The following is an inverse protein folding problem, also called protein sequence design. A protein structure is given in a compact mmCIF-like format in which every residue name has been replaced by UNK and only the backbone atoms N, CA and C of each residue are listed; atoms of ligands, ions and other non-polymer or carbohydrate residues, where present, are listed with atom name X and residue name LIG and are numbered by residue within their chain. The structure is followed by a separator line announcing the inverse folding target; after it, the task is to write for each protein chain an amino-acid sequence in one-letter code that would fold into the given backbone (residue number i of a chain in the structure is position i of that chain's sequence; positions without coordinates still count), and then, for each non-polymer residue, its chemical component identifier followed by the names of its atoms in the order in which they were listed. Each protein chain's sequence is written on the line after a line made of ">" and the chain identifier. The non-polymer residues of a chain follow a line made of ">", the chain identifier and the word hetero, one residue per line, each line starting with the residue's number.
data_IF_969352399525
#
_entry.id   IF_969352399525
#
_cell.length_a   1.000
_cell.length_b   1.000
_cell.length_c   1.000
_cell.angle_alpha   90.00
_cell.angle_beta   90.00
_cell.angle_gamma   90.00
#
_symmetry.space_group_name_H-M   'P 1'
#
loop_
_entity.id
_entity.type
_entity.pdbx_description
1 polymer ?
#
# COMPACT_ATOMS: atom_id res chain seq x y z
N UNK A 1 -0.88 -28.87 3.36
CA UNK A 1 -2.04 -28.13 2.86
C UNK A 1 -2.59 -29.01 1.70
N UNK A 2 -3.32 -29.13 1.33
CA UNK A 2 -4.27 -29.24 -0.06
C UNK A 2 -4.38 -28.30 -1.28
N UNK A 3 -4.10 -28.90 -2.43
CA UNK A 3 -3.55 -28.26 -3.73
C UNK A 3 -5.02 -26.86 -3.71
N UNK A 4 -5.81 -27.11 -3.61
CA UNK A 4 -7.48 -26.52 -3.52
C UNK A 4 -6.90 -25.44 -2.38
N UNK A 5 -7.26 -25.97 -1.19
CA UNK A 5 -6.61 -24.73 -0.29
C UNK A 5 -5.61 -23.74 -0.31
N UNK A 6 -4.34 -24.38 -0.67
CA UNK A 6 -3.58 -23.50 -0.85
C UNK A 6 -3.98 -22.69 -2.19
N UNK A 7 -4.23 -23.05 -3.09
CA UNK A 7 -5.07 -21.98 -4.24
C UNK A 7 -5.95 -20.88 -3.79
N UNK A 8 -6.68 -21.27 -2.77
CA UNK A 8 -7.85 -20.23 -2.03
C UNK A 8 -6.96 -19.36 -1.48
N UNK A 9 -6.06 -19.59 -0.39
CA UNK A 9 -5.43 -18.57 0.18
C UNK A 9 -4.52 -17.88 -0.12
N UNK A 10 -4.29 -18.34 -1.59
CA UNK A 10 -3.23 -17.27 -2.44
C UNK A 10 -3.85 -16.35 -3.30
N UNK A 11 -5.12 -16.93 -4.26
CA UNK A 11 -6.15 -16.40 -4.26
C UNK A 11 -6.72 -15.24 -3.75
N UNK A 12 -6.89 -15.53 -2.60
CA UNK A 12 -7.96 -14.47 -1.91
C UNK A 12 -6.82 -13.16 -1.39
N UNK A 13 -5.32 -13.37 -0.62
CA UNK A 13 -4.34 -12.70 -0.37
C UNK A 13 -3.93 -11.55 -1.99
N UNK A 14 -4.25 -12.47 -2.99
CA UNK A 14 -4.05 -11.29 -4.47
C UNK A 14 -5.09 -10.53 -4.53
N UNK A 15 -6.22 -11.08 -4.54
CA UNK A 15 -7.08 -9.99 -4.65
C UNK A 15 -7.55 -9.23 -3.78
N UNK A 16 -7.12 -9.71 -2.34
CA UNK A 16 -6.98 -8.09 -1.24
C UNK A 16 -6.10 -7.21 -1.62
N UNK A 17 -4.50 -7.62 -1.86
CA UNK A 17 -3.80 -6.70 -2.76
C UNK A 17 -3.97 -5.70 -3.95
N UNK A 18 -4.09 -6.48 -4.50
CA UNK A 18 -5.07 -6.22 -6.02
C UNK A 18 -6.17 -4.84 -5.93
N UNK A 19 -6.80 -4.80 -4.73
CA UNK A 19 -7.98 -3.81 -4.33
C UNK A 19 -6.86 -2.54 -4.27
N UNK A 20 -5.67 -2.69 -2.92
CA UNK A 20 -4.52 -2.05 -3.12
C UNK A 20 -4.02 -1.23 -3.59
N UNK A 21 -3.80 -1.83 -4.81
CA UNK A 21 -2.88 -2.02 -5.60
C UNK A 21 -3.51 -0.62 -6.89
N UNK A 22 -4.90 -1.23 -6.84
CA UNK A 22 -5.82 -0.53 -7.96
C UNK A 22 -6.23 0.78 -6.88
N UNK A 23 -6.83 0.93 -5.89
CA UNK A 23 -7.19 2.36 -5.28
C UNK A 23 -5.84 2.75 -5.50
N UNK A 24 -4.46 2.79 -5.52
CA UNK A 24 -3.54 3.65 -5.55
C UNK A 24 -2.99 4.34 -6.98
N UNK A 25 -3.58 3.60 -7.94
CA UNK A 25 -3.79 4.09 -9.53
C UNK A 25 -4.71 4.43 -9.77
N UNK A 26 -5.90 4.57 -9.12
CA UNK A 26 -6.95 5.18 -9.38
C UNK A 26 -7.31 6.76 -9.12
N UNK A 27 -6.14 6.68 -8.35
CA UNK A 27 -6.22 8.58 -7.92
C UNK A 27 -5.20 9.47 -9.07
N UNK A 28 -4.60 8.74 -9.39
CA UNK A 28 -4.00 9.71 -10.81
C UNK A 28 -5.07 10.52 -11.56
N UNK A 29 -6.43 10.11 -11.96
CA UNK A 29 -7.39 10.60 -12.68
C UNK A 29 -8.12 11.11 -11.82
N UNK A 30 -7.91 11.03 -10.51
CA UNK A 30 -8.94 12.02 -9.56
C UNK A 30 -8.42 13.29 -9.64
N UNK A 31 -6.49 13.55 -9.11
CA UNK A 31 -5.90 14.57 -8.81
C UNK A 31 -6.85 15.85 -9.29
N UNK A 32 -7.03 16.51 -10.61
CA UNK A 32 -8.10 17.43 -10.85
C UNK A 32 -9.12 17.53 -10.38
N UNK A 33 -9.86 16.83 -10.05
CA UNK A 33 -11.23 16.98 -9.73
C UNK A 33 -10.97 17.39 -7.93
N UNK A 34 -10.40 17.10 -7.19
CA UNK A 34 -9.55 17.09 -5.85
C UNK A 34 -9.08 18.69 -5.73
N UNK A 35 -8.35 18.98 -6.88
CA UNK A 35 -7.86 20.31 -7.16
C UNK A 35 -9.01 21.61 -7.16
N UNK A 36 -10.02 21.33 -8.12
CA UNK A 36 -10.91 21.83 -7.89
C UNK A 36 -12.25 21.68 -6.59
N UNK A 37 -12.64 20.77 -5.99
CA UNK A 37 -12.89 20.51 -5.25
C UNK A 37 -12.50 21.37 -3.81
N UNK A 38 -10.98 20.88 -3.65
CA UNK A 38 -10.74 21.68 -2.20
C UNK A 38 -10.05 22.96 -2.61
N UNK A 39 -9.93 23.42 -3.69
CA UNK A 39 -9.35 24.73 -4.10
C UNK A 39 -8.24 24.59 -4.00
N UNK A 40 -7.17 23.99 -4.23
CA UNK A 40 -5.45 23.64 -3.85
C UNK A 40 -4.73 23.84 -5.38
N UNK A 41 -3.45 23.91 -5.15
CA UNK A 41 -2.80 23.88 -5.72
C UNK A 41 -1.90 21.99 -6.62
N UNK A 42 -1.40 22.61 -7.61
CA UNK A 42 -1.01 20.93 -8.48
C UNK A 42 -0.07 20.03 -7.07
N UNK A 43 1.25 21.13 -6.84
CA UNK A 43 1.80 20.94 -5.53
C UNK A 43 1.24 20.66 -4.53
N UNK A 44 -0.03 20.91 -3.81
CA UNK A 44 -0.54 20.47 -2.84
C UNK A 44 -1.08 19.14 -3.43
N UNK A 45 -1.78 18.95 -4.20
CA UNK A 45 -2.88 17.83 -4.08
C UNK A 45 -2.14 16.57 -4.50
N UNK A 46 -0.92 16.92 -5.11
CA UNK A 46 0.38 15.73 -5.04
C UNK A 46 0.75 15.64 -3.75
N UNK A 47 0.19 15.61 -2.68
CA UNK A 47 0.58 14.78 -1.62
C UNK A 47 -0.03 14.11 -1.06
N UNK A 48 -1.45 13.78 -2.01
CA UNK A 48 -2.45 12.13 -1.65
C UNK A 48 -1.69 11.36 -2.32
N UNK A 49 -0.47 11.12 -3.63
CA UNK A 49 0.16 10.23 -3.82
C UNK A 49 1.58 10.34 -3.25
N UNK A 50 1.66 11.24 -2.86
CA UNK A 50 3.16 11.26 -1.88
C UNK A 50 3.29 10.48 -0.75
N UNK A 51 2.18 11.01 0.07
CA UNK A 51 1.89 10.49 1.50
C UNK A 51 2.05 8.84 1.50
N UNK A 52 0.71 8.47 0.56
CA UNK A 52 0.80 6.84 0.54
C UNK A 52 1.78 6.24 0.04
N UNK A 53 3.10 6.64 -0.94
CA UNK A 53 4.21 6.11 -1.08
C UNK A 53 5.14 6.58 -0.17
N UNK A 54 5.19 7.54 0.72
CA UNK A 54 5.71 7.45 1.63
C UNK A 54 5.64 6.38 2.95
N UNK A 55 4.30 6.78 3.32
CA UNK A 55 3.64 5.45 4.75
C UNK A 55 4.04 3.61 4.14
N UNK A 56 3.64 3.24 2.64
CA UNK A 56 3.98 2.21 2.45
C UNK A 56 5.68 1.85 2.76
N UNK A 57 6.78 2.81 2.07
CA UNK A 57 7.50 3.04 1.92
C UNK A 57 8.06 2.51 3.08
N UNK A 58 7.61 2.60 4.26
CA UNK A 58 7.93 2.74 6.05
C UNK A 58 7.37 1.72 7.07
N UNK A 59 6.24 0.97 6.14
CA UNK A 59 5.37 -0.42 6.12
C UNK A 59 6.29 -1.04 5.80
N UNK A 60 7.60 -1.46 5.26
CA UNK A 60 8.23 -2.50 4.41
C UNK A 60 8.93 -3.44 5.59
N UNK A 61 9.67 -2.70 6.56
CA UNK A 61 10.15 -2.98 7.75
C UNK A 61 9.43 -3.69 8.57
N UNK A 62 8.30 -2.86 8.63
CA UNK A 62 7.05 -3.31 9.74
C UNK A 62 6.00 -4.39 9.27
N UNK A 63 5.87 -4.79 8.15
CA UNK A 63 5.39 -5.65 7.85
C UNK A 63 5.81 -6.94 7.87
N UNK A 64 7.34 -7.09 8.13
CA UNK A 64 8.06 -8.58 8.02
C UNK A 64 8.04 -8.75 9.45
N UNK A 65 8.01 -7.70 10.58
CA UNK A 65 7.85 -7.68 11.63
C UNK A 65 6.27 -8.70 11.86
N UNK A 66 5.70 -7.65 11.16
CA UNK A 66 4.17 -8.25 11.70
C UNK A 66 3.67 -10.02 11.01
N UNK A 67 4.29 -10.22 9.92
CA UNK A 67 4.16 -10.79 9.72
C UNK A 67 4.66 -12.08 10.22
N UNK A 68 5.61 -12.43 10.62
CA UNK A 68 6.37 -12.80 11.84
C UNK A 68 5.47 -13.52 13.14
N UNK A 69 4.80 -12.05 13.51
CA UNK A 69 4.00 -12.17 14.87
C UNK A 69 2.94 -12.40 14.81
N UNK A 70 2.00 -11.81 13.83
CA UNK A 70 0.59 -12.11 13.94
C UNK A 70 0.13 -13.28 12.76
N UNK A 71 -0.93 -14.04 12.94
CA UNK A 71 -1.39 -14.89 12.02
C UNK A 71 -2.03 -14.44 10.69
N UNK A 72 -1.69 -15.05 9.65
CA UNK A 72 -2.00 -14.63 8.05
C UNK A 72 -3.49 -14.17 8.00
N UNK A 73 -4.66 -14.88 8.82
CA UNK A 73 -5.79 -13.88 8.97
C UNK A 73 -5.92 -12.89 9.56
N UNK A 74 -5.40 -12.92 10.78
CA UNK A 74 -5.14 -12.22 11.48
C UNK A 74 -4.87 -10.66 11.15
N UNK A 75 -3.49 -10.66 10.56
CA UNK A 75 -2.80 -9.98 9.78
C UNK A 75 -3.93 -9.63 8.41
N UNK A 76 -3.96 -10.30 7.77
CA UNK A 76 -4.95 -9.79 6.22
C UNK A 76 -6.23 -9.17 6.84
N UNK A 77 -7.17 -9.73 7.65
CA UNK A 77 -8.05 -8.93 7.89
C UNK A 77 -7.81 -7.59 9.14
N UNK A 78 -6.65 -7.37 9.60
CA UNK A 78 -6.23 -6.14 10.36
C UNK A 78 -5.51 -5.29 9.32
N UNK A 79 -4.93 -5.62 8.01
CA UNK A 79 -4.46 -4.33 7.28
C UNK A 79 -5.72 -4.32 6.53
N UNK A 80 -6.68 -5.38 5.72
CA UNK A 80 -7.60 -4.86 4.88
C UNK A 80 -8.72 -3.85 5.76
N UNK A 81 -9.12 -4.33 7.11
CA UNK A 81 -9.71 -3.26 7.68
C UNK A 81 -9.32 -2.13 8.43
N UNK A 82 -7.49 -1.69 7.99
CA UNK A 82 -7.53 -1.11 8.31
C UNK A 82 -7.72 0.42 6.84
N UNK A 83 -7.26 -0.26 5.84
CA UNK A 83 -7.79 0.39 4.08
C UNK A 83 -8.95 0.48 4.35
N UNK A 84 -9.98 -0.28 4.87
CA UNK A 84 -11.07 -0.20 4.58
C UNK A 84 -11.64 1.16 5.28
N UNK A 85 -11.41 1.69 6.74
CA UNK A 85 -11.61 2.64 7.35
C UNK A 85 -10.80 3.73 7.01
N UNK A 86 -9.09 3.83 6.25
CA UNK A 86 -9.31 5.05 5.30
C UNK A 86 -9.81 5.56 4.40
N UNK A 87 -10.42 4.18 3.41
CA UNK A 87 -11.18 4.55 2.57
C UNK A 87 -12.64 5.02 2.27
N UNK A 88 -13.09 4.64 3.74
CA UNK A 88 -14.36 5.49 4.66
C UNK A 88 -13.94 6.94 4.61
N UNK A 89 -13.01 6.88 4.62
CA UNK A 89 -12.31 8.40 5.76
C UNK A 89 -12.45 9.42 4.20
N UNK A 90 -11.77 8.82 3.63
CA UNK A 90 -11.40 9.14 2.20
C UNK A 90 -12.64 10.21 1.55
N UNK A 91 -13.79 8.81 1.35
CA UNK A 91 -14.79 9.00 0.74
C UNK A 91 -16.16 9.95 1.26
N UNK A 92 -15.75 9.89 2.83
CA UNK A 92 -16.53 11.47 3.16
C UNK A 92 -15.76 12.39 3.56
N UNK A 93 -14.56 12.38 3.06
CA UNK A 93 -13.90 13.74 3.54
C UNK A 93 -14.22 14.96 3.18
N UNK A 94 -14.64 15.95 4.24
CA UNK A 94 -14.92 17.32 4.05
C UNK A 94 -14.14 18.18 3.82
N UNK A 95 -12.86 17.98 3.81
CA UNK A 95 -11.79 18.63 3.58
C UNK A 95 -10.04 17.83 2.95
N UNK A 96 -9.24 18.48 2.91
CA UNK A 96 -8.04 18.12 2.16
C UNK A 96 -7.28 17.09 3.07
N UNK A 97 -7.07 17.93 4.65
CA UNK A 97 -6.60 17.35 5.86
C UNK A 97 -7.10 16.05 6.04
N UNK A 98 -8.46 15.82 6.15
CA UNK A 98 -9.13 14.12 6.35
C UNK A 98 -9.20 13.17 5.01
N UNK A 99 -9.02 14.12 4.18
CA UNK A 99 -8.01 12.98 2.88
C UNK A 99 -6.57 12.54 2.63
N UNK A 100 -6.12 13.28 3.32
CA UNK A 100 -5.05 12.79 3.51
C UNK A 100 -4.35 11.67 4.68
N UNK A 101 -5.42 11.85 5.91
CA UNK A 101 -5.38 10.81 7.27
C UNK A 101 -6.11 9.63 6.35
N UNK A 102 -7.00 10.00 5.32
CA UNK A 102 -7.59 8.52 4.95
C UNK A 102 -6.67 7.62 4.35
N UNK A 103 -5.60 8.66 2.97
CA UNK A 103 -4.71 8.28 2.83
C UNK A 103 -3.48 7.58 3.63
N UNK A 104 -3.37 8.29 4.40
CA UNK A 104 -1.77 7.61 5.36
C UNK A 104 -2.47 5.85 6.15
N UNK A 105 -3.98 5.70 6.01
CA UNK A 105 -4.60 5.02 6.73
C UNK A 105 -4.48 3.84 5.39
N UNK A 106 -5.18 3.54 4.26
CA UNK A 106 -5.20 2.79 3.35
C UNK A 106 -3.80 2.56 2.76
N UNK A 107 -2.28 3.56 3.08
CA UNK A 107 -1.52 2.99 2.93
C UNK A 107 -0.97 2.28 3.96
N UNK A 108 -1.02 2.47 5.32
CA UNK A 108 -0.66 1.56 6.56
C UNK A 108 -1.23 -0.03 6.22
N UNK A 109 -2.27 -0.09 5.68
CA UNK A 109 -3.27 -1.16 5.10
C UNK A 109 -2.76 -2.00 4.22
N UNK A 110 -2.75 -1.41 3.17
CA UNK A 110 -2.03 -1.62 1.76
C UNK A 110 -0.12 -2.07 1.80
N UNK A 111 0.65 -1.68 2.68
CA UNK A 111 1.72 -1.89 2.93
C UNK A 111 2.00 -3.14 3.42
N UNK A 112 1.16 -4.00 4.85
CA UNK A 112 1.07 -5.10 5.05
C UNK A 112 0.84 -5.91 3.98
N UNK A 113 -0.34 -5.52 3.26
CA UNK A 113 -1.20 -6.73 2.22
C UNK A 113 0.35 -6.90 1.15
N UNK A 114 0.94 -6.05 0.25
CA UNK A 114 1.27 -6.65 -0.71
C UNK A 114 2.70 -7.12 -0.30
N UNK A 115 3.32 -7.55 0.74
CA UNK A 115 4.67 -8.27 1.21
C UNK A 115 4.00 -9.22 1.33
N UNK A 116 2.63 -10.08 1.54
CA UNK A 116 1.62 -11.24 1.64
C UNK A 116 1.72 -12.06 0.32
N UNK A 117 1.85 -10.86 -0.90
CA UNK A 117 1.90 -11.77 -2.28
C UNK A 117 2.79 -12.50 -2.23
N UNK A 118 3.83 -12.02 -1.91
CA UNK A 118 5.42 -12.62 -2.13
C UNK A 118 5.58 -13.67 -0.88
N UNK A 119 5.35 -13.23 0.20
CA UNK A 119 5.66 -14.40 1.52
C UNK A 119 4.64 -15.40 1.24
N UNK A 120 3.33 -15.59 1.12
CA UNK A 120 2.60 -16.65 1.43
C UNK A 120 2.44 -17.69 0.53
N UNK A 121 2.95 -17.49 -1.04
CA UNK A 121 3.10 -18.99 -1.84
C UNK A 121 4.15 -19.61 -1.76
N UNK A 122 5.53 -18.76 -0.61
CA UNK A 122 6.66 -19.17 -0.80
C UNK A 122 6.24 -20.27 0.96
N UNK A 123 4.99 -19.90 1.48
CA UNK A 123 5.18 -20.68 2.77
C UNK A 123 4.34 -22.20 2.58
N UNK A 124 2.89 -21.93 1.51
CA UNK A 124 2.12 -23.03 1.23
C UNK A 124 2.35 -23.49 0.15
N UNK A 125 3.49 -23.06 -0.99
CA UNK A 125 3.82 -23.89 -2.33
C UNK A 125 5.17 -24.78 -2.19
N UNK A 126 5.16 -26.12 -2.71
CA UNK A 126 6.70 -26.52 -2.54
C UNK A 126 7.32 -25.73 -3.27
N UNK A 127 8.53 -26.25 -3.55
CA UNK A 127 9.46 -24.96 -4.23
C UNK A 127 9.28 -25.42 -5.32
N UNK A 128 8.86 -26.79 -6.13
CA UNK A 128 8.96 -26.63 -7.32
C UNK A 128 7.52 -25.60 -8.26
N UNK A 129 6.57 -25.53 -7.37
CA UNK A 129 5.31 -24.86 -7.48
C UNK A 129 5.82 -23.22 -7.33
N UNK A 130 6.48 -22.86 -6.72
CA UNK A 130 6.63 -21.37 -5.96
C UNK A 130 6.76 -20.50 -7.52
N UNK A 131 7.34 -20.48 -8.33
CA UNK A 131 7.82 -19.43 -9.42
C UNK A 131 6.44 -19.78 -10.10
N UNK A 132 5.35 -20.72 -10.51
CA UNK A 132 4.04 -20.43 -10.81
C UNK A 132 3.19 -19.44 -9.79
N UNK A 133 3.10 -20.55 -9.05
CA UNK A 133 1.82 -19.48 -8.07
C UNK A 133 2.25 -17.76 -8.25
N UNK A 134 3.77 -17.36 -7.71
CA UNK A 134 4.31 -16.40 -7.92
C UNK A 134 4.26 -15.53 -9.41
N UNK A 135 4.19 -16.26 -10.30
CA UNK A 135 4.14 -15.47 -11.67
C UNK A 135 2.45 -15.31 -12.57
N UNK A 136 1.37 -16.09 -11.42
CA UNK A 136 0.49 -16.12 -11.65
C UNK A 136 -0.22 -14.80 -10.70
N UNK A 137 0.63 -14.74 -9.41
CA UNK A 137 -0.34 -13.35 -8.64
C UNK A 137 0.77 -12.04 -9.35
N UNK A 138 1.66 -12.27 -9.90
CA UNK A 138 2.29 -11.08 -10.31
C UNK A 138 1.50 -10.78 -11.85
N UNK A 139 1.08 -11.47 -12.53
CA UNK A 139 0.37 -11.31 -13.87
C UNK A 139 -1.20 -10.36 -13.28
N UNK A 140 -1.63 -10.74 -12.20
CA UNK A 140 -3.00 -9.98 -11.55
C UNK A 140 -2.09 -8.59 -10.97
N UNK A 141 -1.14 -8.69 -10.04
CA UNK A 141 -0.92 -7.50 -9.74
C UNK A 141 -0.21 -6.50 -10.55
N UNK A 142 0.05 -6.83 -11.81
CA UNK A 142 0.58 -5.98 -13.15
C UNK A 142 -0.72 -5.48 -13.77
N UNK A 143 -1.90 -6.06 -13.44
CA UNK A 143 -3.33 -5.55 -13.97
C UNK A 143 -3.66 -4.26 -13.60
N UNK A 144 -3.20 -4.07 -11.91
CA UNK A 144 -3.75 -2.89 -11.16
C UNK A 144 -3.13 -1.76 -11.81
N UNK A 145 -2.03 -1.52 -12.30
CA UNK A 145 -1.22 -0.37 -12.62
C UNK A 145 -2.26 -0.16 -14.01
N UNK A 146 -2.59 -1.16 -14.78
CA UNK A 146 -2.94 -1.26 -16.49
C UNK A 146 -4.92 -0.68 -16.65
N UNK A 147 -5.37 -1.34 -15.33
CA UNK A 147 -6.81 -1.17 -15.64
C UNK A 147 -7.43 0.09 -14.31
N UNK A 148 -6.23 0.20 -13.46
CA UNK A 148 -6.57 1.36 -12.59
C UNK A 148 -6.80 2.82 -12.89
N UNK A 149 -5.80 3.16 -13.88
CA UNK A 149 -6.45 5.03 -14.40
C UNK A 149 -7.60 4.79 -15.26
N UNK A 150 -7.91 3.72 -16.35
CA UNK A 150 -9.24 3.65 -17.66
C UNK A 150 -10.28 3.69 -16.27
N UNK A 151 -10.49 2.63 -15.28
CA UNK A 151 -11.94 2.39 -14.37
C UNK A 151 -11.89 3.76 -13.71
N UNK A 152 -10.29 4.38 -13.22
CA UNK A 152 -10.71 5.32 -12.25
C UNK A 152 -11.04 6.67 -12.81
N UNK A 153 -11.07 6.94 -14.22
CA UNK A 153 -10.56 7.92 -15.09
C UNK A 153 -12.90 8.09 -15.07
N UNK A 154 -13.10 6.98 -16.04
CA UNK A 154 -14.82 6.36 -16.29
C UNK A 154 -15.52 6.73 -14.96
N UNK A 155 -15.05 6.23 -13.89
CA UNK A 155 -16.10 6.51 -12.52
C UNK A 155 -15.58 7.90 -12.11
N UNK A 156 -14.71 8.69 -12.30
CA UNK A 156 -14.98 9.66 -11.92
C UNK A 156 -15.67 10.94 -12.62
N UNK A 157 -15.04 10.75 -13.91
CA UNK A 157 -15.76 11.62 -15.00
C UNK A 157 -17.74 11.63 -14.88
N UNK A 158 -17.85 10.14 -14.74
CA UNK A 158 -19.78 9.91 -14.39
C UNK A 158 -20.03 10.15 -12.90
N UNK A 159 -19.35 9.67 -11.95
CA UNK A 159 -19.98 9.90 -10.83
C UNK A 159 -19.17 10.77 -9.61
N UNK A 160 -17.92 11.29 -10.11
CA UNK A 160 -17.27 11.62 -9.19
C UNK A 160 -16.44 11.54 -8.12
N UNK A 161 -15.08 11.85 -7.72
CA UNK A 161 -14.06 11.18 -6.59
C UNK A 161 -14.49 10.26 -5.40
N UNK A 162 -15.78 10.50 -4.86
CA UNK A 162 -16.12 10.16 -3.67
C UNK A 162 -17.16 8.67 -3.72
N UNK A 163 -17.96 8.49 -4.68
CA UNK A 163 -18.58 7.31 -4.92
C UNK A 163 -17.14 6.69 -5.56
N UNK A 164 -16.74 6.98 -6.39
CA UNK A 164 -15.27 5.72 -6.42
C UNK A 164 -14.95 5.06 -5.30
N UNK A 165 -14.38 5.99 -3.68
CA UNK A 165 -14.32 5.52 -2.54
C UNK A 165 -14.61 4.29 -2.25
N UNK A 166 -16.48 5.29 -2.04
CA UNK A 166 -17.45 4.13 -1.76
C UNK A 166 -17.36 2.45 -2.39
N UNK A 167 -17.22 2.37 -3.66
CA UNK A 167 -17.02 1.77 -4.61
C UNK A 167 -16.19 0.77 -4.15
N UNK A 168 -14.94 0.92 -3.85
CA UNK A 168 -13.59 0.54 -2.97
C UNK A 168 -13.73 -0.08 -1.75
N UNK A 169 -14.40 0.82 -1.10
CA UNK A 169 -15.17 0.25 -0.11
C UNK A 169 -15.84 -0.35 0.38
N UNK A 170 -16.95 -0.56 -0.86
CA UNK A 170 -17.99 -1.81 -0.98
C UNK A 170 -17.15 -3.32 -1.35
N UNK A 171 -16.38 -3.45 -2.10
CA UNK A 171 -15.46 -4.47 -2.82
C UNK A 171 -14.39 -4.75 -1.15
N UNK A 172 -13.68 -3.92 -0.88
CA UNK A 172 -13.28 -4.09 0.45
C UNK A 172 -13.66 -4.74 1.48
N UNK A 173 -14.69 -4.56 1.66
CA UNK A 173 -15.92 -5.29 3.17
C UNK A 173 -15.90 -6.92 2.24
N UNK A 174 -16.56 -6.89 0.82
CA UNK A 174 -16.79 -8.09 0.60
C UNK A 174 -15.23 -9.22 0.57
N UNK A 175 -14.19 -8.65 0.24
CA UNK A 175 -13.35 -9.57 0.30
C UNK A 175 -12.81 -9.89 2.07
N UNK A 176 -12.93 -8.45 2.81
CA UNK A 176 -12.29 -8.63 3.96
C UNK A 176 -13.63 -9.78 4.60
N UNK A 177 -14.69 -9.90 4.78
CA UNK A 177 -15.85 -11.17 5.26
C UNK A 177 -14.98 -12.16 4.54
N UNK A 178 -15.58 -12.21 3.50
CA UNK A 178 -15.33 -13.30 2.30
C UNK A 178 -14.04 -14.19 2.32
N UNK A 179 -12.68 -13.08 2.44
CA UNK A 179 -11.32 -13.65 2.85
C UNK A 179 -11.15 -13.82 4.15
N UNK A 180 -11.46 -13.38 4.93
CA UNK A 180 -11.27 -14.02 6.69
C UNK A 180 -11.92 -15.32 6.68
N UNK A 181 -13.12 -15.58 6.37
CA UNK A 181 -13.82 -16.57 6.17
C UNK A 181 -13.19 -18.04 5.64
N UNK A 182 -12.62 -17.52 4.54
CA UNK A 182 -11.71 -18.57 3.72
C UNK A 182 -10.50 -18.96 4.02
N UNK A 183 -9.37 -17.71 4.56
CA UNK A 183 -8.09 -17.83 4.69
C UNK A 183 -7.85 -18.86 5.86
N UNK A 184 -7.24 -19.76 5.58
CA UNK A 184 -6.24 -20.43 6.79
C UNK A 184 -5.03 -19.74 7.18
N UNK A 185 -4.91 -20.00 8.80
CA UNK A 185 -3.35 -19.53 9.10
C UNK A 185 -2.20 -20.36 8.86
N UNK A 186 -1.49 -19.92 7.50
CA UNK A 186 -0.03 -20.30 7.49
C UNK A 186 1.09 -20.10 8.44
N UNK A 187 2.45 -20.81 8.07
CA UNK A 187 3.36 -20.39 8.72
C UNK A 187 3.66 -20.60 10.46
N UNK A 188 4.93 -20.70 10.92
CA UNK A 188 5.13 -20.53 12.36
C UNK A 188 4.81 -19.34 13.07
N UNK A 189 4.05 -18.98 13.78
CA UNK A 189 4.61 -17.82 14.63
C UNK A 189 5.45 -17.73 15.44
N UNK A 190 6.49 -16.67 15.26
CA UNK A 190 7.57 -16.38 15.99
C UNK A 190 7.45 -15.21 17.20
N UNK A 191 8.35 -15.06 18.22
CA UNK A 191 8.61 -14.33 18.83
C UNK A 191 9.48 -12.98 18.43
N UNK A 192 9.60 -12.19 17.19
CA UNK A 192 10.41 -11.24 16.88
C UNK A 192 10.13 -9.99 17.73
N UNK A 193 11.23 -9.60 17.93
CA UNK A 193 11.68 -8.34 18.54
C UNK A 193 11.39 -7.20 17.31
N UNK A 194 10.69 -5.96 17.56
CA UNK A 194 10.67 -4.84 16.34
C UNK A 194 12.10 -4.16 16.36
N UNK A 195 12.82 -4.12 15.25
CA UNK A 195 14.30 -3.89 14.55
C UNK A 195 13.95 -1.94 15.32
N UNK A 196 13.58 -1.19 15.74
CA UNK A 196 13.34 0.26 15.91
C UNK A 196 13.68 1.12 15.10
N UNK A 197 15.33 0.46 15.39
CA UNK A 197 16.31 1.15 14.29
C UNK A 197 15.94 1.16 12.64
N UNK A 198 16.08 0.30 12.41
CA UNK A 198 15.41 -0.47 11.20
C UNK A 198 14.00 0.60 10.87
N UNK A 199 13.18 0.92 11.13
CA UNK A 199 12.46 1.55 10.93
C UNK A 199 12.23 2.56 11.20
N UNK A 200 12.96 3.44 11.95
CA UNK A 200 13.60 4.64 12.06
C UNK A 200 14.25 5.18 10.60
N UNK A 201 15.24 4.57 10.35
CA UNK A 201 16.09 4.42 9.26
C UNK A 201 15.26 4.63 7.64
N UNK A 202 14.29 3.52 7.56
CA UNK A 202 13.46 3.99 6.90
C UNK A 202 12.38 4.54 6.35
N UNK A 203 12.25 5.09 7.56
CA UNK A 203 11.34 6.41 8.05
C UNK A 203 12.07 7.62 6.98
N UNK A 204 13.62 7.91 7.40
CA UNK A 204 14.29 8.84 7.01
C UNK A 204 14.83 8.75 5.91
N UNK A 205 14.81 7.24 5.03
CA UNK A 205 15.51 7.51 4.05
C UNK A 205 14.34 7.31 3.33
N UNK A 206 13.42 6.75 3.13
CA UNK A 206 11.88 6.93 2.49
C UNK A 206 11.27 8.42 2.54
N UNK A 207 11.32 9.06 3.76
CA UNK A 207 10.89 10.25 3.93
C UNK A 207 11.84 11.14 3.04
N UNK A 208 12.95 11.27 3.29
CA UNK A 208 13.94 11.97 2.70
C UNK A 208 13.69 11.90 1.36
N UNK A 209 14.18 11.06 0.94
CA UNK A 209 14.18 10.91 -0.63
C UNK A 209 12.78 11.36 -1.64
N UNK A 210 11.27 10.92 -1.11
CA UNK A 210 9.88 11.53 -1.39
C UNK A 210 10.05 13.01 -1.36
N UNK A 211 10.53 13.23 0.23
CA UNK A 211 9.91 15.02 0.45
C UNK A 211 11.03 15.56 -0.62
N UNK A 212 11.94 15.12 -1.07
CA UNK A 212 13.40 15.59 -1.60
C UNK A 212 12.94 15.46 -3.30
N UNK A 213 12.72 14.69 -3.74
CA UNK A 213 12.11 14.49 -5.48
C UNK A 213 10.74 15.19 -5.47
N UNK A 214 10.08 14.88 -4.59
CA UNK A 214 8.94 15.98 -4.52
C UNK A 214 8.66 17.51 -4.61
N UNK A 215 9.56 17.88 -3.51
CA UNK A 215 9.79 19.23 -3.37
C UNK A 215 10.44 19.88 -4.57
N UNK A 216 11.38 19.05 -5.21
CA UNK A 216 12.09 19.39 -5.96
C UNK A 216 11.54 20.36 -7.42
N UNK A 217 10.20 19.87 -7.89
CA UNK A 217 9.18 20.50 -8.53
C UNK A 217 9.19 21.75 -7.77
N UNK A 218 8.99 22.13 -6.74
CA UNK A 218 8.45 23.56 -6.47
C UNK A 218 9.45 24.21 -6.09
N UNK A 219 10.60 23.66 -5.64
CA UNK A 219 11.47 24.55 -5.33
C UNK A 219 12.93 24.52 -5.64
N UNK A 220 13.25 23.88 -6.80
CA UNK A 220 14.06 23.46 -7.90
C UNK A 220 15.09 22.82 -7.45
N UNK A 221 15.80 22.19 -8.24
CA UNK A 221 16.62 20.82 -8.09
C UNK A 221 18.18 21.48 -7.17
N UNK A 222 18.02 22.83 -7.27
CA UNK A 222 19.52 23.51 -6.67
C UNK A 222 19.24 23.62 -5.41
N UNK A 223 18.37 23.83 -4.99
CA UNK A 223 17.50 24.32 -3.64
C UNK A 223 18.46 23.32 -2.23
N UNK A 224 18.63 23.78 -1.54
CA UNK A 224 19.71 23.03 -0.34
C UNK A 224 18.63 22.37 0.49
N UNK A 225 17.48 22.68 0.59
CA UNK A 225 16.57 21.54 1.16
C UNK A 225 16.18 20.65 0.35
N UNK A 226 15.87 20.73 -1.26
CA UNK A 226 15.99 19.61 -1.66
C UNK A 226 17.20 18.02 -1.61
N UNK A 227 18.63 19.08 -1.96
CA UNK A 227 19.50 18.35 -1.96
C UNK A 227 20.14 17.74 -0.67
N UNK A 228 19.55 18.46 0.32
CA UNK A 228 20.16 17.90 1.84
C UNK A 228 18.76 16.24 1.95
N UNK A 229 17.70 16.76 1.99
CA UNK A 229 16.70 15.89 2.35
C UNK A 229 17.15 14.75 1.25
N UNK A 230 17.65 14.69 0.16
CA UNK A 230 17.79 13.57 -0.97
C UNK A 230 19.22 12.57 -0.37
N UNK A 231 20.50 13.91 -0.04
CA UNK A 231 21.47 13.23 0.81
C UNK A 231 21.05 12.58 2.10
N UNK A 232 20.48 12.99 3.02
CA UNK A 232 19.55 12.30 4.37
C UNK A 232 19.23 10.93 4.16
N UNK A 233 18.16 10.92 3.34
CA UNK A 233 17.72 10.04 2.34
C UNK A 233 18.59 8.41 2.19
N UNK A 234 19.58 9.12 1.34
CA UNK A 234 20.37 7.71 0.59
C UNK A 234 21.45 7.60 1.73
N UNK A 235 22.03 8.58 2.14
CA UNK A 235 22.31 8.13 3.82
C UNK A 235 22.06 6.92 4.79
N UNK A 236 20.46 7.05 5.31
CA UNK A 236 19.53 6.54 5.63
C UNK A 236 19.20 5.42 5.57
N UNK A 237 18.94 5.06 3.47
CA UNK A 237 18.86 4.25 2.74
C UNK A 237 20.46 3.39 3.05
N UNK A 238 21.30 3.68 2.72
CA UNK A 238 22.62 2.85 2.96
C UNK A 238 22.97 2.31 3.77
N UNK A 239 22.51 3.38 5.27
CA UNK A 239 22.61 2.37 6.76
C UNK A 239 21.47 1.40 6.94
N UNK A 240 20.03 1.79 6.24
CA UNK A 240 19.24 0.49 6.83
C UNK A 240 19.28 -1.08 5.82
N UNK A 241 19.61 -1.18 4.03
CA UNK A 241 20.72 -2.04 3.38
C UNK A 241 21.62 -2.83 4.55
N UNK A 242 22.70 -2.18 5.25
CA UNK A 242 23.70 -2.80 5.50
C UNK A 242 23.64 -3.42 6.88
N UNK A 243 22.78 -3.00 7.97
CA UNK A 243 21.96 -3.10 8.77
C UNK A 243 20.99 -4.86 9.08
N UNK A 244 20.65 -4.48 7.21
CA UNK A 244 19.30 -5.87 6.69
C UNK A 244 20.43 -7.13 6.57
N UNK A 245 21.42 -6.88 6.03
CA UNK A 245 22.42 -7.92 5.82
C UNK A 245 23.22 -8.47 6.96
#
# INVERSE_FOLDING_TARGET
>A
IDPHTRFIIVGVIVVGSFIALLNQTVMSPALPALMRDFNITTGTVQWVTSVYMLVSGIMVPISGYLIDKFSTRKLFAGALATFMVGTLLCAVAPNFMLLLVGRILQSAGSGVLLPLVAVVPMLVYPPDKRGTAMGMAGIVMAAGPAIGPVVGGLVIDSFGWRPMFVGIAVVTLVILVGGTMMLKNVGELKNPKLNILSVILSTIAFGGLLYGFSSASTMGWSSPVVIISIVVGLVAFVAFIYKQV
#
